data_IF_292998939717
#
_entry.id   IF_292998939717
#
_cell.length_a   1.000
_cell.length_b   1.000
_cell.length_c   1.000
_cell.angle_alpha   90.00
_cell.angle_beta   90.00
_cell.angle_gamma   90.00
#
_symmetry.space_group_name_H-M   'P 1'
#
loop_
_entity.id
_entity.type
_entity.pdbx_description
1 polymer ?
#
# COMPACT_ATOMS: atom_id res chain seq x y z
N UNK A 1 -2.28 -12.15 16.69
CA UNK A 1 -2.36 -11.99 15.60
C UNK A 1 -1.59 -10.69 14.62
N UNK A 2 -0.41 -10.42 13.68
CA UNK A 2 -0.13 -9.37 13.79
C UNK A 2 -0.52 -9.05 12.12
N UNK A 3 -1.87 -8.05 12.03
CA UNK A 3 -2.73 -7.80 10.74
C UNK A 3 -1.50 -7.51 9.28
N UNK A 4 -0.51 -6.83 9.64
CA UNK A 4 0.60 -6.13 8.64
C UNK A 4 1.15 -7.45 8.12
N UNK A 5 1.32 -8.61 8.43
CA UNK A 5 1.93 -10.08 7.82
C UNK A 5 1.09 -10.64 6.88
N UNK A 6 0.10 -10.14 6.37
CA UNK A 6 -0.63 -9.95 5.22
C UNK A 6 -0.28 -9.84 3.74
N UNK A 7 0.00 -8.30 3.84
CA UNK A 7 -0.16 -6.96 3.23
C UNK A 7 1.49 -7.05 2.85
N UNK A 8 2.72 -7.70 3.24
CA UNK A 8 3.91 -7.53 3.22
C UNK A 8 4.32 -8.22 1.99
N UNK A 9 3.52 -9.59 1.65
CA UNK A 9 4.15 -10.73 0.47
C UNK A 9 3.41 -10.10 -0.62
N UNK A 10 3.13 -8.92 -0.88
CA UNK A 10 2.28 -8.81 -2.18
C UNK A 10 2.69 -7.73 -2.82
N UNK A 11 3.99 -6.73 -1.86
CA UNK A 11 4.70 -5.73 -2.41
C UNK A 11 5.95 -5.39 -1.58
N UNK A 12 7.17 -5.62 -2.74
CA UNK A 12 8.44 -5.73 -2.36
C UNK A 12 8.63 -4.07 -1.61
N UNK A 13 9.15 -4.50 -0.29
CA UNK A 13 9.48 -2.93 0.43
C UNK A 13 7.89 -2.17 0.66
N UNK A 14 6.99 -2.74 0.70
CA UNK A 14 5.83 -2.23 1.48
C UNK A 14 5.87 -2.27 2.67
N UNK A 15 6.41 -0.97 3.49
CA UNK A 15 6.22 -0.58 5.05
C UNK A 15 4.82 -0.02 5.39
N UNK A 16 4.43 -0.97 6.64
CA UNK A 16 2.74 -1.15 7.61
C UNK A 16 3.29 -1.05 8.74
N UNK A 17 2.61 0.26 9.23
CA UNK A 17 2.88 0.83 10.72
C UNK A 17 1.32 1.41 10.79
N UNK A 18 1.08 1.39 12.29
CA UNK A 18 -0.09 2.28 13.15
C UNK A 18 0.43 2.91 13.93
N UNK A 19 0.41 4.61 13.57
CA UNK A 19 0.81 6.00 14.01
C UNK A 19 -0.03 6.08 15.79
N UNK A 20 0.27 5.70 16.41
CA UNK A 20 -0.26 5.76 17.88
C UNK A 20 -0.81 6.61 17.94
N UNK A 21 -0.07 7.92 17.82
CA UNK A 21 -0.36 9.76 17.85
C UNK A 21 -1.40 10.03 17.12
N UNK A 22 -1.76 9.47 15.53
CA UNK A 22 -2.50 10.01 14.94
C UNK A 22 -3.65 9.17 14.71
N UNK A 23 -3.70 8.24 15.56
CA UNK A 23 -4.63 6.69 15.18
C UNK A 23 -4.68 6.31 14.03
N UNK A 24 -3.89 5.90 13.32
CA UNK A 24 -4.14 6.12 11.95
C UNK A 24 -3.13 4.94 11.19
N UNK A 25 -3.32 3.91 10.45
CA UNK A 25 -2.29 3.37 9.89
C UNK A 25 -2.13 4.05 8.54
N UNK A 26 -0.46 3.61 8.37
CA UNK A 26 -0.02 3.97 7.37
C UNK A 26 0.93 2.79 6.59
N UNK A 27 0.97 3.52 5.42
CA UNK A 27 1.68 2.46 4.50
C UNK A 27 2.64 3.23 3.35
N UNK A 28 3.85 3.21 3.61
CA UNK A 28 4.75 3.58 2.49
C UNK A 28 5.15 2.56 1.37
N UNK A 29 5.40 3.11 0.43
CA UNK A 29 5.30 2.30 -0.81
C UNK A 29 6.63 3.12 -1.52
N UNK A 30 7.77 1.94 -1.50
CA UNK A 30 8.66 2.68 -2.24
C UNK A 30 8.55 2.59 -4.21
N UNK A 31 8.97 3.39 -4.88
CA UNK A 31 8.72 3.68 -6.60
C UNK A 31 9.25 4.72 -7.07
N UNK A 32 8.68 4.66 -8.49
CA UNK A 32 8.75 6.20 -9.01
C UNK A 32 7.24 7.02 -9.49
N UNK A 33 6.51 7.57 -8.16
CA UNK A 33 6.94 8.13 -7.32
C UNK A 33 6.43 7.43 -6.42
N UNK A 34 7.39 7.48 -4.85
CA UNK A 34 7.23 6.98 -3.73
C UNK A 34 5.97 7.59 -3.22
N UNK A 35 5.49 6.35 -2.34
CA UNK A 35 3.77 6.65 -1.78
C UNK A 35 3.78 6.70 -0.18
N UNK A 36 3.38 7.77 0.02
CA UNK A 36 2.71 7.32 1.48
C UNK A 36 1.39 7.40 1.23
N UNK A 37 0.71 6.50 1.91
CA UNK A 37 -1.00 6.08 2.62
C UNK A 37 -1.12 6.54 3.88
N UNK A 38 -2.35 7.22 4.45
CA UNK A 38 -3.12 6.53 5.14
C UNK A 38 -4.45 6.56 5.47
N UNK A 39 -4.93 5.60 6.57
CA UNK A 39 -5.95 5.00 6.67
C UNK A 39 -6.30 5.06 8.13
N UNK A 40 -7.51 5.87 8.77
CA UNK A 40 -8.06 5.29 9.92
C UNK A 40 -8.18 3.59 10.38
N UNK A 41 -7.84 2.76 9.64
CA UNK A 41 -8.62 1.40 9.90
C UNK A 41 -7.58 0.56 8.82
N UNK A 42 -7.16 -0.76 9.17
CA UNK A 42 -6.09 -1.95 8.29
C UNK A 42 -7.06 -2.05 6.84
N UNK A 43 -8.37 -2.18 7.22
CA UNK A 43 -9.50 -2.47 5.69
C UNK A 43 -9.46 -1.28 4.81
N UNK A 44 -9.15 0.15 5.32
CA UNK A 44 -9.29 0.98 4.27
C UNK A 44 -7.06 1.60 3.99
N UNK A 45 -6.96 1.17 4.45
CA UNK A 45 -5.15 1.01 4.63
C UNK A 45 -4.85 0.02 3.00
N UNK A 46 -5.88 -1.43 2.87
CA UNK A 46 -5.87 -2.29 2.14
C UNK A 46 -6.92 -2.16 0.78
N UNK A 47 -7.92 -1.62 0.94
CA UNK A 47 -8.16 -1.09 -0.21
C UNK A 47 -7.64 -0.16 -0.96
N UNK A 48 -7.17 1.10 -0.45
CA UNK A 48 -6.01 1.72 -0.78
C UNK A 48 -4.89 1.13 -1.75
N UNK A 49 -3.87 0.56 -1.57
CA UNK A 49 -3.21 -0.93 -1.59
C UNK A 49 -3.60 -1.19 -3.03
N UNK A 50 -5.02 -2.47 -2.68
CA UNK A 50 -5.36 -2.73 -4.15
C UNK A 50 -5.53 -1.97 -5.15
N UNK A 51 -6.24 -0.73 -4.76
CA UNK A 51 -6.33 0.13 -6.07
C UNK A 51 -5.35 0.58 -5.91
N UNK A 52 -3.84 0.27 -5.88
CA UNK A 52 -2.49 0.95 -6.48
C UNK A 52 -2.14 -0.11 -7.23
N UNK A 53 -2.40 -1.29 -6.44
CA UNK A 53 -1.42 -2.60 -7.62
C UNK A 53 -2.19 -2.68 -9.28
N UNK A 54 -3.70 -2.53 -8.71
CA UNK A 54 -4.26 -2.83 -9.80
C UNK A 54 -4.07 -1.63 -11.19
N UNK A 55 -3.86 -0.50 -10.86
CA UNK A 55 -3.29 1.13 -11.39
C UNK A 55 -1.73 0.46 -12.18
N UNK A 56 -1.19 -0.39 -10.90
CA UNK A 56 0.20 -0.55 -11.41
C UNK A 56 0.91 -1.37 -12.42
N UNK A 57 -0.38 -2.60 -12.50
CA UNK A 57 -0.43 -3.69 -13.23
C UNK A 57 -0.95 -3.10 -14.76
N UNK A 58 -1.83 -2.79 -14.95
CA UNK A 58 -2.70 -1.87 -15.72
C UNK A 58 -1.24 -1.00 -16.67
N UNK A 59 -0.42 0.05 -16.06
CA UNK A 59 0.70 0.23 -16.49
C UNK A 59 1.39 -0.49 -17.40
N UNK A 60 1.68 -1.30 -16.62
CA UNK A 60 2.72 -2.63 -17.53
C UNK A 60 2.61 -2.89 -18.45
N UNK A 61 1.18 -3.72 -18.42
CA UNK A 61 0.20 -3.98 -19.73
C UNK A 61 0.12 -3.17 -21.03
N UNK A 62 0.18 -1.66 -20.71
CA UNK A 62 0.04 -0.54 -21.79
C UNK A 62 1.20 -0.99 -22.75
N UNK A 63 0.79 -1.59 -23.97
CA UNK A 63 1.80 -1.57 -25.10
C UNK A 63 2.54 0.01 -25.27
N UNK A 64 3.69 -0.62 -25.72
CA UNK A 64 4.67 0.99 -26.25
C UNK A 64 3.93 1.47 -27.81
N UNK A 65 2.99 2.31 -27.58
CA UNK A 65 2.51 2.44 -29.13
C UNK A 65 3.78 3.48 -29.96
#
# INVERSE_FOLDING_TARGET
>A
MNPAAGLTHWIPGLQVWYGIYTRSWWAFIPGPPDRLLEAPTPDHLAQKLTALSLRATERHLAPLR
#
